data_IF_469498894986
#
_entry.id   IF_469498894986
#
_cell.length_a   1.000
_cell.length_b   1.000
_cell.length_c   1.000
_cell.angle_alpha   90.00
_cell.angle_beta   90.00
_cell.angle_gamma   90.00
#
_symmetry.space_group_name_H-M   'P 1'
#
loop_
_entity.id
_entity.type
_entity.pdbx_description
1 polymer ?
#
# COMPACT_ATOMS: atom_id res chain seq x y z
N UNK A 1 16.54 44.78 -20.19
CA UNK A 1 15.64 44.04 -21.24
C UNK A 1 16.18 42.47 -21.33
N UNK A 2 16.93 41.85 -20.41
CA UNK A 2 17.39 40.41 -20.32
C UNK A 2 16.55 40.08 -18.83
N UNK A 3 16.12 40.68 -18.31
CA UNK A 3 15.48 39.79 -17.50
C UNK A 3 13.94 39.57 -17.51
N UNK A 4 13.14 40.27 -18.40
CA UNK A 4 12.06 40.33 -19.20
C UNK A 4 11.97 38.86 -20.07
N UNK A 5 12.82 38.76 -20.78
CA UNK A 5 13.26 37.55 -21.65
C UNK A 5 13.57 36.10 -20.94
N UNK A 6 14.19 35.96 -19.53
CA UNK A 6 14.98 35.28 -19.15
C UNK A 6 13.01 35.17 -18.26
N UNK A 7 12.49 35.78 -18.12
CA UNK A 7 10.83 35.31 -17.34
C UNK A 7 10.19 34.83 -17.91
N UNK A 8 10.44 34.84 -18.92
CA UNK A 8 9.60 34.23 -20.22
C UNK A 8 9.56 33.25 -20.30
N UNK A 9 10.85 32.77 -21.15
CA UNK A 9 11.62 31.47 -21.31
C UNK A 9 11.22 30.44 -20.04
N UNK A 10 11.36 31.04 -18.53
CA UNK A 10 11.09 30.25 -17.44
C UNK A 10 9.60 30.03 -17.39
N UNK A 11 8.61 31.05 -17.44
CA UNK A 11 7.08 30.57 -17.59
C UNK A 11 7.14 29.52 -18.59
N UNK A 12 7.81 29.54 -20.20
CA UNK A 12 7.23 28.72 -20.97
C UNK A 12 7.75 26.87 -20.74
N UNK A 13 8.97 27.11 -20.03
CA UNK A 13 9.49 26.19 -19.41
C UNK A 13 8.61 25.46 -18.72
N UNK A 14 7.80 26.21 -18.02
CA UNK A 14 7.11 25.74 -16.42
C UNK A 14 6.01 25.16 -17.22
N UNK A 15 5.55 25.60 -18.17
CA UNK A 15 4.16 25.52 -18.51
C UNK A 15 4.20 24.22 -19.81
N UNK A 16 5.07 24.25 -20.60
CA UNK A 16 5.77 22.87 -21.04
C UNK A 16 5.75 21.34 -20.21
N UNK A 17 6.46 21.73 -19.33
CA UNK A 17 6.65 20.68 -18.02
C UNK A 17 5.51 20.32 -17.46
N UNK A 18 4.69 21.28 -17.02
CA UNK A 18 2.98 20.80 -16.12
C UNK A 18 2.32 20.18 -17.50
N UNK A 19 2.05 20.77 -18.79
CA UNK A 19 2.04 20.26 -19.57
C UNK A 19 2.09 18.85 -19.94
N UNK A 20 3.74 18.47 -19.92
CA UNK A 20 4.39 16.84 -20.12
C UNK A 20 3.72 15.92 -18.77
N UNK A 21 3.84 16.36 -17.55
CA UNK A 21 2.88 15.94 -16.23
C UNK A 21 2.09 15.41 -16.52
N UNK A 22 1.00 16.33 -16.72
CA UNK A 22 -0.54 16.50 -16.93
C UNK A 22 -1.14 15.27 -17.90
N UNK A 23 0.03 15.39 -19.04
CA UNK A 23 -0.69 14.20 -20.15
C UNK A 23 0.18 12.90 -19.69
N UNK A 24 1.03 12.92 -19.04
CA UNK A 24 1.70 11.45 -18.61
C UNK A 24 1.15 10.59 -17.00
N UNK A 25 0.51 11.53 -16.10
CA UNK A 25 0.21 11.35 -15.28
C UNK A 25 -0.50 9.78 -14.59
N UNK A 26 -1.34 9.69 -15.10
CA UNK A 26 -1.74 7.74 -15.13
C UNK A 26 -0.95 6.92 -14.93
N UNK A 27 0.49 7.29 -16.14
CA UNK A 27 1.31 6.20 -15.70
C UNK A 27 2.54 6.42 -14.38
N UNK A 28 3.34 7.83 -14.24
CA UNK A 28 3.76 8.15 -13.41
C UNK A 28 3.13 7.67 -12.26
N UNK A 29 1.97 8.17 -11.62
CA UNK A 29 1.25 7.09 -10.77
C UNK A 29 1.49 5.51 -10.25
N UNK A 30 1.54 4.82 -11.97
CA UNK A 30 1.96 3.30 -11.59
C UNK A 30 3.47 3.51 -11.30
N UNK A 31 4.20 4.36 -11.51
CA UNK A 31 5.91 4.37 -11.48
C UNK A 31 6.10 4.57 -10.12
N UNK A 32 4.88 5.57 -9.52
CA UNK A 32 5.37 5.89 -8.33
C UNK A 32 5.37 4.51 -6.91
N UNK A 33 4.04 3.99 -7.71
CA UNK A 33 3.45 2.63 -7.09
C UNK A 33 5.08 1.29 -6.96
N UNK A 34 5.17 1.55 -8.28
CA UNK A 34 5.78 0.38 -8.62
C UNK A 34 7.44 0.89 -7.54
N UNK A 35 7.90 1.94 -7.32
CA UNK A 35 9.20 2.38 -7.18
C UNK A 35 9.25 2.43 -5.34
N UNK A 36 7.87 2.80 -4.59
CA UNK A 36 7.37 2.55 -3.10
C UNK A 36 7.59 0.82 -2.97
N UNK A 37 6.96 0.04 -3.88
CA UNK A 37 6.76 -1.30 -3.71
C UNK A 37 8.28 -1.87 -3.84
N UNK A 38 8.76 -1.60 -4.69
CA UNK A 38 10.23 -2.54 -4.73
C UNK A 38 11.08 -1.91 -3.44
N UNK A 39 11.15 -0.55 -3.14
CA UNK A 39 11.83 -0.10 -2.18
C UNK A 39 11.40 -0.69 -0.81
N UNK A 40 10.41 -1.00 -0.34
CA UNK A 40 9.92 -0.96 0.47
C UNK A 40 10.16 -2.75 1.12
N UNK A 41 9.77 -3.72 -0.47
CA UNK A 41 9.65 -4.73 -0.35
C UNK A 41 10.78 -5.22 0.08
N UNK A 42 11.94 -4.93 -0.64
CA UNK A 42 13.74 -5.21 -0.54
C UNK A 42 13.58 -4.54 0.66
N UNK A 43 13.60 -3.61 1.44
CA UNK A 43 14.04 -3.50 3.13
C UNK A 43 13.62 -3.95 4.19
N UNK A 44 12.41 -4.34 3.67
CA UNK A 44 11.31 -5.45 4.83
C UNK A 44 12.20 -6.90 4.64
N UNK A 45 12.05 -7.31 3.41
CA UNK A 45 13.16 -8.27 2.75
C UNK A 45 14.09 -8.64 3.67
N UNK A 46 15.05 -7.11 3.62
CA UNK A 46 16.21 -7.43 4.30
C UNK A 46 16.03 -7.06 6.15
N UNK A 47 15.15 -6.46 6.91
CA UNK A 47 14.71 -6.62 7.64
C UNK A 47 14.49 -7.70 8.13
N UNK A 48 13.53 -8.53 7.28
CA UNK A 48 13.59 -10.05 7.81
C UNK A 48 14.93 -11.09 7.68
N UNK A 49 15.79 -11.10 6.98
CA UNK A 49 16.78 -11.82 6.93
C UNK A 49 17.67 -11.18 7.83
N UNK A 50 17.64 -10.41 8.22
CA UNK A 50 18.61 -9.77 9.60
C UNK A 50 17.90 -10.18 10.73
N UNK A 51 17.13 -11.21 11.13
CA UNK A 51 16.35 -11.19 11.89
C UNK A 51 15.44 -10.01 12.69
N UNK A 52 14.98 -9.22 12.43
CA UNK A 52 14.58 -8.21 12.64
C UNK A 52 12.93 -7.92 12.56
N UNK A 53 12.76 -9.13 12.39
CA UNK A 53 11.02 -9.38 12.30
C UNK A 53 10.39 -10.46 13.58
N UNK A 54 9.46 -10.30 14.00
CA UNK A 54 8.45 -10.43 15.05
C UNK A 54 7.65 -11.62 14.79
N UNK A 55 7.44 -12.77 16.08
CA UNK A 55 6.51 -13.74 15.67
C UNK A 55 5.18 -13.16 15.51
N UNK A 56 4.95 -12.27 16.58
CA UNK A 56 3.40 -12.07 17.33
C UNK A 56 2.90 -11.34 15.73
N UNK A 57 3.57 -10.46 15.30
CA UNK A 57 2.61 -10.24 13.75
C UNK A 57 3.02 -11.35 12.59
N UNK A 58 4.15 -11.38 12.25
CA UNK A 58 4.47 -11.99 10.65
C UNK A 58 4.66 -13.43 11.04
N UNK A 59 5.38 -13.79 12.21
CA UNK A 59 4.74 -15.73 12.44
C UNK A 59 3.33 -15.60 12.60
N UNK A 60 2.32 -15.00 13.51
CA UNK A 60 1.51 -15.37 13.50
C UNK A 60 0.19 -15.88 12.13
N UNK A 61 0.78 -14.68 11.33
CA UNK A 61 0.05 -14.61 10.20
C UNK A 61 0.55 -15.46 8.88
N UNK A 62 1.72 -15.99 9.16
CA UNK A 62 2.49 -16.91 8.13
C UNK A 62 1.50 -18.44 8.28
N UNK A 63 1.60 -18.41 10.11
CA UNK A 63 1.03 -19.71 10.58
C UNK A 63 0.04 -20.39 10.26
N UNK A 64 -0.88 -18.68 10.60
CA UNK A 64 -2.41 -18.89 10.18
C UNK A 64 -2.62 -19.44 8.66
N UNK A 65 -1.91 -18.55 7.94
CA UNK A 65 -2.35 -19.20 6.53
C UNK A 65 -1.20 -19.95 5.68
N UNK A 66 -0.21 -20.47 6.38
CA UNK A 66 0.21 -22.13 6.23
C UNK A 66 -0.54 -23.00 6.81
N UNK A 67 -1.00 -23.14 7.21
CA UNK A 67 -2.02 -24.39 8.17
C UNK A 67 -3.61 -24.01 7.70
N UNK A 68 -3.68 -23.14 7.05
CA UNK A 68 -5.34 -23.07 6.47
C UNK A 68 -5.20 -23.50 4.69
N UNK A 69 -3.49 -23.25 4.65
CA UNK A 69 -3.47 -23.88 2.89
C UNK A 69 -3.11 -25.36 3.07
N UNK A 70 -2.37 -26.08 3.79
CA UNK A 70 -1.73 -27.15 4.04
C UNK A 70 -2.52 -28.19 5.09
N UNK A 71 -3.21 -28.06 5.77
CA UNK A 71 -3.78 -28.61 6.73
C UNK A 71 -4.81 -28.72 7.25
N UNK A 72 -5.99 -27.97 6.27
CA UNK A 72 -7.57 -27.81 6.69
C UNK A 72 -7.65 -27.36 7.71
N UNK A 73 -6.65 -26.63 8.40
CA UNK A 73 -7.01 -26.00 9.66
C UNK A 73 -7.29 -24.50 9.44
N UNK A 74 -8.36 -23.84 9.47
CA UNK A 74 -8.45 -22.14 9.10
C UNK A 74 -7.99 -21.53 10.11
N UNK A 75 -6.87 -20.72 9.66
CA UNK A 75 -6.50 -19.74 10.52
C UNK A 75 -5.72 -20.06 11.16
N UNK A 76 -5.35 -21.06 11.44
CA UNK A 76 -4.96 -21.62 13.05
C UNK A 76 -3.30 -21.39 13.17
N UNK A 77 -3.13 -21.28 14.67
CA UNK A 77 -1.80 -20.65 14.88
C UNK A 77 -1.28 -21.22 16.51
N UNK A 78 -0.14 -20.69 17.08
CA UNK A 78 0.33 -21.51 18.43
C UNK A 78 0.87 -20.66 18.84
N UNK A 79 1.25 -19.36 18.64
CA UNK A 79 2.53 -18.66 19.09
C UNK A 79 1.32 -18.05 20.43
N UNK A 80 0.00 -17.82 20.67
CA UNK A 80 -0.45 -16.54 22.34
C UNK A 80 -2.01 -18.13 22.19
N UNK A 81 -1.39 -19.23 22.22
CA UNK A 81 -2.59 -20.17 22.95
C UNK A 81 -3.15 -19.92 24.10
N UNK A 82 -1.81 -19.39 25.22
CA UNK A 82 -1.90 -19.15 26.73
C UNK A 82 -3.53 -18.26 27.05
N UNK A 83 -3.75 -17.27 25.38
CA UNK A 83 -4.52 -16.10 25.41
C UNK A 83 -5.86 -16.98 24.91
N UNK A 84 -5.45 -17.35 23.56
CA UNK A 84 -6.47 -17.78 22.08
C UNK A 84 -6.42 -19.22 22.65
N UNK A 85 -7.12 -20.31 23.58
CA UNK A 85 -6.85 -21.52 23.66
C UNK A 85 -7.98 -22.44 22.64
N UNK A 86 -8.39 -21.56 21.62
CA UNK A 86 -8.93 -22.07 20.53
C UNK A 86 -7.66 -22.50 18.76
N UNK A 87 -6.77 -21.40 19.28
CA UNK A 87 -5.90 -21.16 17.98
C UNK A 87 -6.55 -20.49 16.92
N UNK A 88 -7.61 -20.21 16.67
CA UNK A 88 -7.81 -19.75 15.62
C UNK A 88 -8.01 -17.89 15.78
N UNK A 89 -7.03 -17.83 14.77
CA UNK A 89 -6.62 -16.20 14.36
C UNK A 89 -7.56 -15.52 14.17
N UNK A 90 -9.20 -15.56 13.63
CA UNK A 90 -10.89 -15.19 13.25
C UNK A 90 -11.75 -14.87 14.55
N UNK A 91 -10.95 -16.10 15.60
CA UNK A 91 -11.60 -15.96 16.74
C UNK A 91 -10.87 -14.59 17.90
N UNK A 92 -9.97 -14.51 17.82
CA UNK A 92 -8.99 -13.37 18.51
C UNK A 92 -8.77 -11.98 17.54
N UNK A 93 -8.82 -11.77 16.49
CA UNK A 93 -8.50 -10.56 15.17
C UNK A 93 -9.96 -11.26 14.34
N UNK A 94 -11.02 -10.66 14.02
CA UNK A 94 -12.36 -10.62 13.25
C UNK A 94 -11.59 -9.89 11.64
N UNK A 95 -10.44 -10.69 11.17
CA UNK A 95 -9.90 -10.62 9.88
C UNK A 95 -10.42 -11.01 8.75
N UNK A 96 -11.73 -10.72 8.22
CA UNK A 96 -12.28 -11.50 6.73
C UNK A 96 -11.26 -11.19 5.85
N UNK A 97 -10.58 -10.25 5.46
CA UNK A 97 -9.66 -9.74 4.61
C UNK A 97 -8.70 -10.49 3.91
N UNK A 98 -8.36 -12.14 5.28
CA UNK A 98 -7.72 -12.56 4.99
C UNK A 98 -7.85 -13.66 3.91
N UNK A 99 -9.01 -14.46 3.92
CA UNK A 99 -9.60 -14.81 3.02
C UNK A 99 -8.96 -14.91 1.24
N UNK A 100 -9.03 -13.53 1.44
CA UNK A 100 -8.38 -12.81 0.07
C UNK A 100 -7.08 -12.66 0.13
N UNK A 101 -6.11 -12.91 1.19
CA UNK A 101 -4.91 -13.11 1.22
C UNK A 101 -4.33 -14.69 0.78
N UNK A 102 -4.99 -15.59 1.40
CA UNK A 102 -4.99 -17.14 1.15
C UNK A 102 -4.94 -17.78 -0.05
N UNK A 103 -5.45 -17.24 -1.15
CA UNK A 103 -4.76 -17.53 -1.98
C UNK A 103 -3.41 -17.02 -3.27
N UNK A 104 -3.31 -15.68 -2.54
CA UNK A 104 -1.99 -15.52 -2.88
C UNK A 104 -0.84 -16.02 -1.99
N UNK A 105 -1.06 -16.16 -0.93
CA UNK A 105 -0.06 -16.72 -0.18
C UNK A 105 0.14 -18.16 -0.74
N UNK A 106 -1.19 -18.90 -0.93
CA UNK A 106 -0.96 -20.58 -1.66
C UNK A 106 0.06 -20.31 -3.11
N UNK A 107 0.61 -19.30 -3.51
CA UNK A 107 1.03 -19.14 -4.94
C UNK A 107 2.87 -19.35 -4.52
N UNK A 108 3.00 -18.67 -3.17
CA UNK A 108 4.08 -18.48 -2.43
C UNK A 108 3.96 -18.67 -1.15
N UNK A 109 4.61 -19.86 -0.57
CA UNK A 109 3.87 -19.62 1.10
C UNK A 109 5.47 -19.56 2.14
N UNK A 110 5.40 -18.10 1.82
CA UNK A 110 6.60 -17.07 2.28
C UNK A 110 6.24 -15.94 3.32
N UNK A 111 7.04 -15.98 3.95
CA UNK A 111 6.89 -14.62 5.21
C UNK A 111 6.96 -13.06 4.26
N UNK A 112 8.28 -13.23 3.49
CA UNK A 112 8.51 -12.39 2.38
C UNK A 112 7.04 -12.17 1.52
N UNK A 113 6.34 -13.32 0.77
CA UNK A 113 5.25 -12.95 -0.30
C UNK A 113 3.92 -12.01 1.06
N UNK A 114 3.89 -11.84 2.41
CA UNK A 114 2.93 -11.22 2.88
C UNK A 114 3.85 -9.78 2.70
N UNK A 115 4.89 -9.35 3.20
CA UNK A 115 6.00 -8.22 3.33
C UNK A 115 5.85 -7.69 2.11
N UNK A 116 6.22 -8.32 0.84
CA UNK A 116 6.23 -7.62 -0.18
C UNK A 116 4.18 -7.30 -1.04
N UNK A 117 3.69 -7.80 -0.39
CA UNK A 117 2.01 -7.62 -0.67
C UNK A 117 2.04 -6.73 -0.02
N UNK A 118 2.12 -6.57 1.48
CA UNK A 118 1.80 -5.28 2.30
C UNK A 118 2.21 -3.81 1.94
N UNK A 119 3.64 -4.28 1.20
CA UNK A 119 4.34 -3.24 0.19
C UNK A 119 3.39 -2.49 -0.81
N UNK A 120 3.28 -3.74 -1.45
CA UNK A 120 2.03 -3.36 -2.79
C UNK A 120 0.78 -2.69 -2.32
N UNK A 121 -0.29 -3.24 -1.54
CA UNK A 121 -1.35 -2.56 -1.15
C UNK A 121 -1.09 -1.60 -0.61
N UNK A 122 -0.13 -1.40 0.33
CA UNK A 122 -0.20 0.28 0.40
C UNK A 122 0.47 1.21 -0.49
N UNK A 123 1.20 0.64 -1.48
CA UNK A 123 0.99 1.74 -2.30
C UNK A 123 0.14 2.07 -3.62
N UNK A 124 -0.71 1.04 -3.64
CA UNK A 124 -2.21 1.01 -4.37
C UNK A 124 -3.15 1.88 -3.77
N UNK A 125 -3.02 2.30 -2.20
CA UNK A 125 -3.69 3.84 -1.75
C UNK A 125 -3.28 5.02 -2.46
N UNK A 126 -2.10 4.73 -3.20
CA UNK A 126 -2.10 6.05 -3.73
C UNK A 126 -2.72 6.53 -4.83
N UNK A 127 -3.61 5.30 -5.22
CA UNK A 127 -4.45 5.41 -6.84
C UNK A 127 -5.55 6.30 -6.21
N UNK A 128 -6.36 6.27 -5.25
CA UNK A 128 -7.86 6.71 -4.83
C UNK A 128 -6.93 8.10 -4.55
N UNK A 129 -5.99 8.60 -4.14
CA UNK A 129 -5.89 9.51 -3.82
C UNK A 129 -5.58 10.70 -4.98
N UNK A 130 -4.59 10.22 -5.35
CA UNK A 130 -4.51 10.53 -7.19
C UNK A 130 -5.84 10.99 -7.50
N UNK A 131 -6.69 9.95 -7.80
CA UNK A 131 -7.99 10.86 -8.49
C UNK A 131 -9.17 11.32 -7.77
N UNK A 132 -8.96 11.35 -6.20
CA UNK A 132 -9.78 12.36 -5.75
C UNK A 132 -9.14 13.85 -5.33
N UNK A 133 -7.76 13.96 -5.15
CA UNK A 133 -7.11 15.09 -5.67
C UNK A 133 -7.31 15.65 -6.86
N UNK A 134 -6.88 14.93 -7.95
CA UNK A 134 -7.21 15.48 -9.34
C UNK A 134 -8.92 16.05 -9.66
N UNK A 135 -9.58 14.89 -9.31
CA UNK A 135 -11.02 15.77 -9.92
C UNK A 135 -11.27 16.35 -8.67
N UNK A 136 -10.90 16.74 -7.56
CA UNK A 136 -11.24 17.82 -6.87
C UNK A 136 -10.55 19.08 -6.76
N UNK A 137 -9.14 19.07 -7.52
CA UNK A 137 -8.39 20.62 -7.85
C UNK A 137 -8.55 20.62 -9.34
N UNK A 138 -9.21 19.68 -10.26
CA UNK A 138 -9.01 20.16 -11.72
C UNK A 138 -7.61 19.58 -12.04
N UNK A 139 -6.76 18.91 -11.52
CA UNK A 139 -5.54 19.22 -12.22
C UNK A 139 -4.36 17.65 -12.11
N UNK A 140 -4.38 16.80 -12.89
CA UNK A 140 -3.43 15.29 -12.52
C UNK A 140 -2.02 15.58 -11.84
N UNK A 141 -1.61 17.20 -12.25
CA UNK A 141 -0.41 17.25 -11.53
C UNK A 141 -0.56 17.50 -10.06
N UNK A 142 -1.69 17.85 -9.22
CA UNK A 142 -2.11 17.90 -8.16
C UNK A 142 -2.48 16.69 -7.43
N UNK A 143 -2.95 16.08 -8.49
CA UNK A 143 -3.55 14.27 -8.05
C UNK A 143 -2.25 13.65 -7.55
N UNK A 144 -0.87 13.94 -8.84
CA UNK A 144 0.67 13.52 -8.21
C UNK A 144 0.71 13.78 -7.51
N UNK A 145 0.78 15.13 -6.71
CA UNK A 145 1.46 15.90 -5.47
C UNK A 145 0.94 15.50 -4.18
N UNK A 146 -0.11 15.45 -4.20
CA UNK A 146 -0.89 14.41 -3.30
C UNK A 146 -0.36 13.26 -3.28
N UNK A 147 -0.56 12.31 -3.84
CA UNK A 147 -0.33 10.68 -3.88
C UNK A 147 1.40 10.33 -3.35
N UNK A 148 2.00 11.52 -4.47
CA UNK A 148 3.40 11.72 -3.76
C UNK A 148 3.90 11.88 -2.49
N UNK A 149 3.15 13.25 -1.37
CA UNK A 149 2.82 13.10 -0.59
C UNK A 149 2.84 12.18 0.62
N UNK A 150 1.63 11.31 0.33
CA UNK A 150 1.26 10.28 0.96
C UNK A 150 2.54 9.22 0.65
N UNK A 151 2.77 8.87 -0.33
CA UNK A 151 3.97 7.48 -0.66
C UNK A 151 5.64 7.92 0.01
N UNK A 152 5.86 9.22 0.32
CA UNK A 152 6.68 9.97 1.15
C UNK A 152 6.64 10.09 2.74
N UNK A 153 5.33 10.08 2.79
CA UNK A 153 5.08 10.44 4.86
C UNK A 153 5.43 8.95 5.62
N UNK A 154 6.40 9.97 6.79
CA UNK A 154 6.90 8.87 7.24
C UNK A 154 5.77 7.91 8.10
N UNK A 155 4.63 8.48 8.39
CA UNK A 155 3.84 7.55 8.78
C UNK A 155 3.37 6.03 8.37
N UNK A 156 3.40 6.38 6.64
CA UNK A 156 2.80 5.65 5.86
C UNK A 156 4.16 4.46 5.88
N UNK A 157 5.48 5.27 5.93
CA UNK A 157 7.08 4.26 6.15
C UNK A 157 6.56 3.59 7.39
N UNK A 158 6.38 3.68 8.67
CA UNK A 158 6.13 3.40 9.56
C UNK A 158 5.33 2.39 9.68
N UNK A 159 3.91 2.79 9.08
CA UNK A 159 3.11 1.35 8.80
C UNK A 159 3.81 0.05 8.05
N UNK A 160 4.66 0.35 7.03
CA UNK A 160 5.37 -0.49 6.28
C UNK A 160 6.40 -1.48 6.31
N UNK A 161 7.40 -0.64 7.25
CA UNK A 161 8.60 -0.69 7.91
C UNK A 161 8.02 -2.44 8.93
N UNK A 162 6.74 -2.03 9.54
CA UNK A 162 6.21 -2.91 10.13
C UNK A 162 6.28 -3.84 10.34
N UNK A 163 5.84 -5.03 10.97
CA UNK A 163 5.97 -6.55 10.60
C UNK A 163 4.46 -6.51 9.84
N UNK A 164 4.10 -8.12 8.87
CA UNK A 164 2.38 -7.72 8.21
C UNK A 164 1.61 -8.20 9.27
N UNK A 165 0.74 -7.10 8.92
CA UNK A 165 -0.71 -6.81 9.59
C UNK A 165 -1.57 -6.16 8.83
N UNK A 166 -3.11 -6.40 8.76
CA UNK A 166 -3.73 -6.27 8.22
C UNK A 166 -4.90 -4.87 8.22
N UNK A 167 -4.05 -4.04 9.10
CA UNK A 167 -4.86 -2.51 9.13
C UNK A 167 -3.79 -1.98 8.28
N UNK A 168 -2.84 -2.30 7.88
CA UNK A 168 -1.96 -2.29 6.51
C UNK A 168 -2.94 -1.53 5.30
N UNK A 169 -3.69 -1.99 5.06
CA UNK A 169 -4.58 -2.28 4.26
C UNK A 169 -5.87 -1.33 4.24
N UNK A 170 -6.05 -0.91 5.30
CA UNK A 170 -7.15 0.35 5.47
C UNK A 170 -6.84 0.88 4.49
N UNK A 171 -5.81 1.92 4.49
CA UNK A 171 -5.46 3.22 3.42
C UNK A 171 -6.34 2.61 2.46
N UNK A 172 -5.97 1.84 1.42
CA UNK A 172 -6.17 1.57 0.03
C UNK A 172 -7.62 1.22 -0.06
N UNK A 173 -8.23 0.43 1.13
CA UNK A 173 -9.82 0.32 0.35
C UNK A 173 -10.30 1.16 0.95
N UNK A 174 -10.50 2.11 1.81
CA UNK A 174 -11.34 3.31 2.78
C UNK A 174 -11.43 4.40 1.77
N UNK A 175 -10.03 4.59 1.23
CA UNK A 175 -9.85 5.76 0.24
C UNK A 175 -10.75 5.41 -1.16
N UNK A 176 -10.44 3.95 -1.44
CA UNK A 176 -10.91 3.39 -2.68
C UNK A 176 -12.72 3.29 -2.47
N UNK A 177 -13.04 3.20 -1.47
CA UNK A 177 -14.69 2.78 -1.03
C UNK A 177 -15.50 4.73 -1.33
N UNK A 178 -14.46 5.55 -0.86
CA UNK A 178 -14.74 6.70 -0.18
C UNK A 178 -14.78 7.54 -2.06
N UNK A 179 -13.72 7.15 -3.03
CA UNK A 179 -13.61 7.46 -4.21
C UNK A 179 -14.67 7.31 -5.21
N UNK A 180 -15.10 6.02 -4.79
CA UNK A 180 -16.36 5.40 -5.54
C UNK A 180 -17.57 5.65 -5.36
N UNK A 181 -17.64 6.22 -4.01
CA UNK A 181 -18.86 6.62 -3.77
C UNK A 181 -19.17 7.92 -4.29
N UNK A 182 -18.01 8.68 -4.25
CA UNK A 182 -18.30 10.22 -4.67
C UNK A 182 -18.62 10.04 -6.22
N UNK A 183 -18.47 9.26 -7.23
CA UNK A 183 -18.74 8.66 -8.39
C UNK A 183 -20.15 8.58 -8.59
N UNK A 184 -20.86 7.83 -7.37
CA UNK A 184 -21.90 6.90 -7.66
C UNK A 184 -23.28 8.01 -7.12
N UNK A 185 -22.50 8.81 -6.10
CA UNK A 185 -23.93 10.27 -5.25
C UNK A 185 -23.63 11.42 -6.12
N UNK A 186 -23.26 11.35 -7.46
CA UNK A 186 -23.20 12.66 -8.73
C UNK A 186 -24.77 13.00 -9.22
N UNK A 187 -25.34 13.62 -8.48
CA UNK A 187 -26.58 14.43 -8.88
C UNK A 187 -25.51 15.80 -9.20
#
# INVERSE_FOLDING_TARGET
MPLISAMRTLNNKLKNFIGFVEAKADRLILVFIGVYTAVFSCFTTYMHYAFKTYAWDLGIYTQALWTTVNLGKPFYYTIELQVNPSGNFLGAHFSPILFLVVPLYALCQSPITLLVLQSFIIGLAAIPIYWIARDKLGSKLWGLTFAAAFLLHPAVHGINCYDFHVEAFIPAFFLLAFSISKKTVGC
#
